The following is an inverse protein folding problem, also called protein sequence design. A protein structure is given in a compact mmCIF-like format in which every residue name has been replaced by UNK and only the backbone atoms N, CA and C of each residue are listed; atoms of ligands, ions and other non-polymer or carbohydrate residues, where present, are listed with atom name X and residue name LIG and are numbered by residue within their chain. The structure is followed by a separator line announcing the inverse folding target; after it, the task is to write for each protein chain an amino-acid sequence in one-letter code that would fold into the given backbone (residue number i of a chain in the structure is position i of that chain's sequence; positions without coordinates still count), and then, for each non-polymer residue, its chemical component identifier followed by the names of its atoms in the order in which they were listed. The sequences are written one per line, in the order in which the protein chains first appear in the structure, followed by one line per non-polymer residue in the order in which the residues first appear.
data_IF_040254355313
#
_entry.id   IF_040254355313
#
_cell.length_a   1.000
_cell.length_b   1.000
_cell.length_c   1.000
_cell.angle_alpha   90.00
_cell.angle_beta   90.00
_cell.angle_gamma   90.00
#
_symmetry.space_group_name_H-M   'P 1'
#
loop_
_entity.id
_entity.type
_entity.pdbx_description
1 polymer ?
#
# COMPACT_ATOMS: atom_id res chain seq x y z
N UNK A 1 3.87 22.67 3.67
CA UNK A 1 4.46 22.40 2.58
C UNK A 1 4.48 20.74 2.59
N UNK A 2 4.22 19.80 1.64
CA UNK A 2 4.03 18.31 1.29
C UNK A 2 4.97 17.67 0.94
N UNK A 3 6.04 16.74 1.72
CA UNK A 3 6.87 16.11 1.82
C UNK A 3 6.10 14.28 1.11
N UNK A 4 6.84 13.60 -0.05
CA UNK A 4 6.56 12.68 -0.60
C UNK A 4 7.71 12.16 -0.55
N UNK A 5 8.19 11.01 0.43
CA UNK A 5 9.12 10.02 0.17
C UNK A 5 8.68 8.78 -0.71
N UNK A 6 9.54 7.87 -0.88
CA UNK A 6 9.91 6.54 -1.31
C UNK A 6 10.46 5.58 -0.94
N UNK A 7 10.41 4.46 0.21
CA UNK A 7 11.03 3.58 0.35
C UNK A 7 10.76 2.23 0.41
N UNK A 8 11.19 0.95 -0.28
CA UNK A 8 11.29 -0.02 -0.20
C UNK A 8 11.59 -0.95 1.15
N UNK A 9 11.00 -1.88 0.93
CA UNK A 9 11.58 -2.73 2.43
C UNK A 9 11.28 -4.61 2.36
N UNK A 10 11.95 -5.46 2.77
CA UNK A 10 11.65 -6.57 3.22
C UNK A 10 11.76 -6.78 4.48
N UNK A 11 9.93 -6.90 4.72
CA UNK A 11 9.44 -7.56 5.75
C UNK A 11 9.28 -9.21 6.55
N UNK A 12 10.08 -9.87 7.33
CA UNK A 12 9.37 -10.78 8.07
C UNK A 12 8.02 -10.98 8.43
N UNK A 13 7.38 -12.41 8.33
CA UNK A 13 5.95 -12.32 8.58
C UNK A 13 5.72 -11.50 9.77
N UNK A 14 6.65 -11.49 10.76
CA UNK A 14 6.49 -11.41 12.15
C UNK A 14 6.51 -9.60 12.02
N UNK A 15 7.38 -8.87 11.28
CA UNK A 15 7.15 -7.77 11.42
C UNK A 15 6.06 -6.59 10.57
N UNK A 16 5.51 -8.00 9.77
CA UNK A 16 4.33 -7.43 8.96
C UNK A 16 3.01 -7.37 9.56
N UNK A 17 3.20 -8.15 10.59
CA UNK A 17 2.12 -8.35 11.68
C UNK A 17 2.60 -7.33 12.74
N UNK A 18 3.27 -6.92 12.75
CA UNK A 18 3.85 -6.10 14.04
C UNK A 18 3.19 -4.31 13.64
N UNK A 19 3.39 -4.25 12.13
CA UNK A 19 2.84 -3.25 11.30
C UNK A 19 1.62 -2.83 11.25
N UNK A 20 0.53 -3.97 11.50
CA UNK A 20 -0.77 -3.81 11.68
C UNK A 20 -1.34 -3.25 9.98
N UNK A 21 -1.19 -3.58 8.95
CA UNK A 21 -1.38 -2.45 7.79
C UNK A 21 -2.90 -3.00 7.97
N UNK A 22 -3.67 -1.29 6.97
CA UNK A 22 -4.85 -1.57 6.76
C UNK A 22 -5.18 -2.18 5.37
N UNK A 23 -5.71 -3.05 4.70
CA UNK A 23 -6.17 -3.58 3.54
C UNK A 23 -7.08 -2.36 2.98
N UNK A 24 -6.76 -2.47 1.61
CA UNK A 24 -7.46 -1.24 0.56
C UNK A 24 -9.08 -2.07 0.73
N UNK A 25 -9.48 -3.11 1.01
CA UNK A 25 -11.21 -3.51 1.06
C UNK A 25 -10.81 -5.16 1.84
N UNK A 26 -12.38 -5.34 2.04
CA UNK A 26 -12.07 -7.21 2.52
C UNK A 26 -11.87 -8.48 1.30
N UNK A 27 -11.01 -9.13 1.33
CA UNK A 27 -10.56 -10.53 0.40
C UNK A 27 -12.22 -10.50 -0.01
N UNK A 28 -12.20 -11.28 -1.26
CA UNK A 28 -13.58 -11.02 -2.21
C UNK A 28 -13.48 -13.10 -2.23
N UNK A 29 -13.08 -13.66 -1.71
CA UNK A 29 -12.78 -15.24 -1.97
C UNK A 29 -11.96 -15.51 -0.75
N UNK A 30 -12.57 -16.56 -0.16
CA UNK A 30 -11.48 -17.48 1.56
C UNK A 30 -11.27 -18.49 0.49
N UNK A 31 -11.72 -18.96 -0.14
CA UNK A 31 -11.38 -20.39 -0.60
C UNK A 31 -9.41 -19.67 -1.81
N UNK A 32 -9.69 -18.15 -2.43
CA UNK A 32 -8.26 -18.07 -3.08
C UNK A 32 -7.34 -17.09 -2.06
N UNK A 33 -7.93 -17.07 -0.57
CA UNK A 33 -6.92 -16.76 0.38
C UNK A 33 -6.51 -17.99 0.83
N UNK A 34 -7.08 -19.16 0.77
CA UNK A 34 -6.41 -20.26 1.59
C UNK A 34 -5.55 -20.43 0.87
N UNK A 35 -5.59 -20.89 -1.06
CA UNK A 35 -5.09 -21.23 -2.04
C UNK A 35 -3.19 -20.37 -1.99
N UNK A 36 -3.93 -19.04 -1.50
CA UNK A 36 -2.45 -18.15 -1.70
C UNK A 36 -1.77 -18.44 -0.51
N UNK A 37 -2.29 -18.26 0.37
CA UNK A 37 -1.20 -18.83 1.68
C UNK A 37 -0.69 -20.36 1.60
N UNK A 38 -1.41 -20.98 1.44
CA UNK A 38 -0.12 -22.70 1.04
C UNK A 38 0.51 -22.28 -0.12
N UNK A 39 0.12 -21.75 -1.55
CA UNK A 39 1.48 -21.31 -2.47
C UNK A 39 2.19 -20.70 -1.59
N UNK A 40 2.32 -19.68 -0.60
CA UNK A 40 2.99 -18.92 0.19
C UNK A 40 4.03 -19.41 0.98
N UNK A 41 3.43 -20.45 1.53
CA UNK A 41 4.21 -21.51 2.91
C UNK A 41 5.12 -22.70 1.88
N UNK A 42 4.36 -23.14 0.84
CA UNK A 42 5.29 -24.44 -0.06
C UNK A 42 6.41 -23.12 -0.42
N UNK A 43 6.10 -22.24 -1.39
CA UNK A 43 7.23 -21.77 -2.40
C UNK A 43 7.70 -19.98 -1.98
N UNK A 44 7.39 -19.18 -0.96
CA UNK A 44 7.95 -18.08 -0.52
C UNK A 44 6.56 -17.14 -1.07
N UNK A 45 7.80 -15.95 -1.30
CA UNK A 45 7.30 -15.18 -1.95
C UNK A 45 7.13 -14.93 -3.28
N UNK A 46 6.06 -15.20 -3.86
CA UNK A 46 6.29 -15.46 -5.58
C UNK A 46 5.38 -14.28 -6.71
N UNK A 47 4.50 -13.24 -5.78
CA UNK A 47 4.33 -11.97 -6.17
C UNK A 47 4.74 -11.23 -5.98
N UNK A 48 3.92 -9.57 -6.55
CA UNK A 48 4.51 -8.52 -6.79
C UNK A 48 4.82 -8.15 -5.45
N UNK A 49 5.24 -7.34 -5.42
CA UNK A 49 5.19 -6.44 -3.90
C UNK A 49 3.72 -5.83 -3.23
N UNK A 50 3.71 -5.64 -2.24
CA UNK A 50 2.54 -5.13 -1.77
C UNK A 50 3.14 -3.48 -1.75
N UNK A 51 2.03 -2.61 -2.00
CA UNK A 51 1.78 -1.06 -2.12
C UNK A 51 0.65 -0.70 -0.93
N UNK A 52 2.08 0.61 -0.25
CA UNK A 52 1.44 1.22 0.96
C UNK A 52 1.58 2.62 1.17
N UNK A 53 0.42 3.04 1.39
CA UNK A 53 0.70 4.61 1.90
C UNK A 53 0.81 4.33 3.31
N UNK A 54 1.66 5.44 3.96
CA UNK A 54 2.27 5.81 5.43
C UNK A 54 2.36 7.23 5.19
N UNK A 55 1.03 7.90 6.15
CA UNK A 55 0.95 9.25 5.87
C UNK A 55 1.33 10.08 7.50
N UNK A 56 2.13 9.00 8.15
CA UNK A 56 3.28 9.75 9.42
C UNK A 56 1.92 10.20 11.13
N UNK A 57 0.67 10.06 10.16
CA UNK A 57 -0.36 10.39 11.58
C UNK A 57 -1.37 9.18 11.71
N UNK A 58 -1.93 8.12 11.04
CA UNK A 58 -1.71 7.12 11.33
C UNK A 58 -0.97 6.11 11.90
N UNK A 59 -1.22 5.24 13.17
CA UNK A 59 -0.46 4.25 13.86
C UNK A 59 -0.40 3.01 12.57
N UNK A 60 -0.72 2.96 11.51
CA UNK A 60 -0.92 1.79 10.32
C UNK A 60 -0.60 2.79 9.05
N UNK A 61 0.13 1.78 8.20
CA UNK A 61 -0.02 2.41 7.00
C UNK A 61 -0.75 1.27 6.45
N UNK A 62 -1.54 2.15 5.27
CA UNK A 62 -2.44 1.54 4.70
C UNK A 62 -1.61 1.14 3.18
N UNK A 63 -2.61 -0.06 3.03
CA UNK A 63 -2.22 -0.91 1.71
C UNK A 63 -3.50 -0.41 0.67
N UNK A 64 -2.70 -0.29 -0.47
CA UNK A 64 -3.04 0.15 -2.19
C UNK A 64 -3.63 -1.03 -3.09
N UNK A 65 -2.41 -2.22 -2.62
CA UNK A 65 -3.20 -3.06 -2.95
C UNK A 65 -2.85 -4.55 -2.26
N UNK A 66 -2.83 -5.65 -2.76
CA UNK A 66 -2.57 -6.61 -2.02
C UNK A 66 -3.77 -7.36 -1.10
N UNK A 67 -5.04 -6.66 -1.35
CA UNK A 67 -5.97 -7.11 0.17
C UNK A 67 -5.96 -8.90 0.27
N UNK A 68 -5.67 -9.92 -0.62
CA UNK A 68 -5.93 -10.89 -0.39
C UNK A 68 -4.63 -11.75 0.15
N UNK A 69 -3.64 -10.99 -0.31
CA UNK A 69 -2.03 -11.24 0.34
C UNK A 69 -1.91 -10.93 1.57
N UNK A 70 -2.43 -9.63 2.07
CA UNK A 70 -2.79 -9.81 3.07
C UNK A 70 -3.48 -10.50 3.97
N UNK A 71 -4.64 -10.70 3.78
CA UNK A 71 -5.55 -11.56 4.27
C UNK A 71 -4.61 -13.06 4.44
N UNK A 72 -4.02 -13.67 3.26
CA UNK A 72 -3.09 -14.85 3.38
C UNK A 72 -1.95 -14.72 4.31
N UNK A 73 -1.64 -13.54 4.50
CA UNK A 73 -0.35 -13.19 5.02
C UNK A 73 -0.78 -13.22 6.96
N UNK A 74 -1.86 -12.99 6.93
CA UNK A 74 -2.18 -12.32 8.63
C UNK A 74 -2.87 -13.05 8.69
N UNK A 75 -3.84 -14.80 8.00
CA UNK A 75 -4.86 -15.45 8.75
C UNK A 75 -3.78 -16.81 8.33
N UNK A 76 -3.15 -16.85 7.97
CA UNK A 76 -2.86 -18.74 7.07
C UNK A 76 -1.08 -18.93 6.98
N UNK A 77 -0.56 -18.07 7.06
CA UNK A 77 1.06 -18.14 6.93
C UNK A 77 1.57 -18.05 8.01
N UNK A 78 2.61 -19.07 7.53
CA UNK A 78 3.04 -19.24 9.22
C UNK A 78 3.80 -18.34 9.33
N UNK A 79 4.22 -18.21 10.73
CA UNK A 79 5.23 -17.18 11.32
C UNK A 79 6.70 -17.73 11.14
N UNK A 80 6.63 -19.14 11.23
CA UNK A 80 7.94 -19.78 11.57
C UNK A 80 8.63 -19.82 10.37
N UNK A 81 8.13 -19.78 8.90
CA UNK A 81 9.15 -19.43 8.20
C UNK A 81 9.68 -18.14 7.83
N UNK A 82 10.94 -18.14 6.99
CA UNK A 82 11.67 -17.78 6.84
C UNK A 82 11.40 -16.82 5.56
N UNK A 83 10.15 -16.02 5.52
CA UNK A 83 9.71 -15.26 4.58
C UNK A 83 10.08 -13.83 4.23
N UNK A 84 10.40 -13.22 3.38
CA UNK A 84 10.85 -11.67 3.16
C UNK A 84 9.72 -11.50 2.30
N UNK A 85 8.79 -10.04 3.04
CA UNK A 85 7.55 -9.67 2.28
C UNK A 85 8.24 -8.19 1.55
N UNK A 86 8.17 -8.39 0.54
CA UNK A 86 8.62 -7.35 -0.27
C UNK A 86 6.99 -5.80 -0.35
N UNK A 87 7.42 -4.70 0.87
CA UNK A 87 6.70 -3.79 0.58
C UNK A 87 7.00 -2.55 0.07
N UNK A 88 6.26 -2.04 -0.58
CA UNK A 88 6.80 -0.50 -1.49
C UNK A 88 5.87 0.61 -0.47
N UNK A 89 6.35 1.50 0.16
CA UNK A 89 5.89 2.82 0.96
C UNK A 89 5.93 3.98 0.32
N UNK A 90 4.46 4.79 -0.09
CA UNK A 90 4.81 5.80 -0.49
C UNK A 90 4.59 7.19 0.74
N UNK A 91 5.22 7.98 1.44
CA UNK A 91 5.21 8.55 2.79
C UNK A 91 4.81 9.49 2.52
N UNK A 92 3.75 10.13 2.85
CA UNK A 92 3.39 11.52 2.75
C UNK A 92 3.45 12.51 4.10
N UNK A 93 4.60 13.15 4.23
CA UNK A 93 4.65 14.10 5.47
C UNK A 93 4.34 15.18 5.15
N UNK A 94 3.90 16.06 6.25
CA UNK A 94 3.56 17.16 6.17
C UNK A 94 4.68 18.24 6.88
N UNK A 95 5.07 19.06 6.89
CA UNK A 95 5.76 19.83 7.15
C UNK A 95 5.25 20.45 8.53
N UNK A 96 5.99 20.60 9.95
CA UNK A 96 5.37 20.90 10.92
C UNK A 96 4.59 22.18 10.51
N UNK A 97 3.37 22.09 11.13
CA UNK A 97 2.47 23.72 11.22
C UNK A 97 1.89 23.45 9.61
N UNK A 98 1.62 22.72 9.23
CA UNK A 98 0.64 22.62 7.79
C UNK A 98 -0.49 21.98 8.45
N UNK A 99 -1.53 22.59 8.14
CA UNK A 99 -3.20 22.04 8.66
C UNK A 99 -3.01 21.00 7.62
N UNK A 100 -3.64 19.53 7.56
CA UNK A 100 -4.45 19.15 6.49
C UNK A 100 -5.70 19.89 6.41
N UNK A 101 -5.71 20.16 5.18
CA UNK A 101 -6.89 20.70 4.60
C UNK A 101 -8.13 19.00 4.37
N UNK A 102 -9.56 19.48 4.84
CA UNK A 102 -10.52 18.52 4.72
C UNK A 102 -10.51 17.90 3.36
N UNK A 103 -9.54 18.60 2.31
CA UNK A 103 -9.43 18.66 0.85
C UNK A 103 -8.16 17.61 0.80
N UNK A 104 -7.09 17.81 1.33
CA UNK A 104 -6.12 17.46 1.20
C UNK A 104 -6.29 15.56 2.27
N UNK A 105 -6.85 15.28 3.12
CA UNK A 105 -7.43 14.41 3.74
C UNK A 105 -8.47 13.44 3.29
N UNK A 106 -9.03 13.89 2.21
CA UNK A 106 -10.46 13.61 1.50
C UNK A 106 -9.65 12.90 0.25
N UNK A 107 -8.69 13.99 -0.61
CA UNK A 107 -7.95 13.44 -1.86
C UNK A 107 -7.27 12.22 -1.24
N UNK A 108 -6.70 11.72 -0.14
CA UNK A 108 -5.67 11.00 0.53
C UNK A 108 -6.58 9.60 0.84
N UNK A 109 -7.91 10.46 1.46
CA UNK A 109 -8.81 9.37 1.84
C UNK A 109 -9.66 8.17 0.80
N UNK A 110 -9.68 9.44 -1.02
CA UNK A 110 -10.08 8.88 -1.66
C UNK A 110 -9.14 8.29 -2.46
N UNK A 111 -7.90 8.35 -2.68
CA UNK A 111 -6.74 6.91 -2.81
C UNK A 111 -7.09 6.08 -2.26
N UNK A 112 -7.33 5.95 -0.98
CA UNK A 112 -7.47 4.69 -0.09
C UNK A 112 -8.82 3.99 -0.27
N UNK A 113 -10.16 4.54 -0.70
CA UNK A 113 -11.35 3.75 -0.71
C UNK A 113 -11.56 3.61 -2.54
N UNK A 114 -11.43 2.14 -2.60
CA UNK A 114 -12.14 1.55 -3.51
C UNK A 114 -12.78 2.70 -4.48
N UNK A 115 -11.77 2.98 -5.75
CA UNK A 115 -12.27 2.75 -7.09
C UNK A 115 -10.71 3.38 -7.99
N UNK A 116 -9.76 2.93 -7.58
CA UNK A 116 -8.53 2.71 -7.82
C UNK A 116 -8.10 2.47 -9.19
N UNK A 117 -9.21 1.68 -10.39
CA UNK A 117 -9.27 1.80 -11.75
C UNK A 117 -9.86 2.83 -12.27
N UNK A 118 -10.67 3.75 -11.72
CA UNK A 118 -11.42 4.85 -12.59
C UNK A 118 -10.17 6.16 -12.71
N UNK A 119 -10.60 7.12 -14.02
CA UNK A 119 -9.77 8.02 -14.28
C UNK A 119 -10.12 9.52 -13.36
N UNK A 120 -10.59 9.11 -12.09
CA UNK A 120 -11.29 9.53 -11.11
C UNK A 120 -9.93 9.77 -9.67
N UNK A 121 -9.19 8.81 -9.81
CA UNK A 121 -7.83 8.46 -8.90
C UNK A 121 -6.63 9.35 -9.42
N UNK A 122 -6.82 9.43 -10.87
CA UNK A 122 -5.81 9.78 -11.54
C UNK A 122 -5.62 11.81 -11.43
N UNK A 123 -7.22 11.97 -11.76
CA UNK A 123 -7.50 13.32 -11.55
C UNK A 123 -7.44 13.70 -10.06
N UNK A 124 -7.75 12.80 -9.16
CA UNK A 124 -7.53 13.50 -7.26
C UNK A 124 -5.77 13.27 -7.33
N UNK A 125 -5.34 12.46 -7.51
CA UNK A 125 -3.36 12.84 -7.89
C UNK A 125 -3.15 13.77 -8.23
N UNK A 126 -3.39 14.46 -9.47
CA UNK A 126 -3.48 15.72 -10.27
C UNK A 126 -3.66 16.81 -9.06
N UNK A 127 -4.58 16.62 -8.86
CA UNK A 127 -5.23 17.75 -7.68
C UNK A 127 -4.21 17.85 -6.74
N UNK A 128 -3.95 17.07 -6.00
CA UNK A 128 -2.82 16.90 -5.12
C UNK A 128 -1.35 17.57 -4.85
N UNK A 129 -1.23 16.76 -6.43
CA UNK A 129 0.17 17.36 -7.61
C UNK A 129 0.03 18.73 -7.26
N UNK A 130 -1.07 19.42 -8.05
CA UNK A 130 -1.37 21.11 -8.07
C UNK A 130 -1.58 21.74 -6.52
N UNK A 131 -1.79 21.16 -5.27
CA UNK A 131 -2.04 21.62 -4.24
C UNK A 131 -0.74 21.36 -3.34
N UNK A 132 0.09 20.29 -3.56
CA UNK A 132 1.66 19.87 -2.83
C UNK A 132 3.08 20.69 -3.68
N UNK A 133 2.78 21.29 -4.91
CA UNK A 133 3.56 21.85 -5.83
C UNK A 133 4.63 20.20 -6.28
N UNK A 134 4.31 18.92 -5.87
CA UNK A 134 4.76 17.79 -5.87
C UNK A 134 4.93 16.97 -7.05
N UNK A 135 5.35 15.97 -7.48
CA UNK A 135 4.87 14.95 -8.85
C UNK A 135 4.60 13.95 -8.45
N UNK A 136 2.88 13.83 -7.59
CA UNK A 136 3.02 12.20 -6.52
C UNK A 136 2.63 11.48 -8.09
N UNK A 137 1.62 12.01 -8.92
CA UNK A 137 1.20 11.24 -10.38
C UNK A 137 2.15 10.50 -10.91
N UNK A 138 3.05 11.04 -10.85
CA UNK A 138 4.27 10.55 -11.95
C UNK A 138 4.93 9.41 -10.47
N UNK A 139 5.06 9.77 -9.25
CA UNK A 139 5.54 8.60 -8.41
C UNK A 139 4.90 7.51 -8.24
N UNK A 140 3.38 7.39 -8.34
CA UNK A 140 2.63 6.52 -8.51
C UNK A 140 2.51 5.67 -9.26
N UNK A 141 2.29 6.47 -10.35
CA UNK A 141 2.63 5.94 -12.03
C UNK A 141 3.70 4.92 -12.21
N UNK A 142 4.94 5.55 -11.54
CA UNK A 142 6.16 4.64 -11.49
C UNK A 142 5.96 3.24 -11.17
N UNK A 143 5.88 3.58 -9.92
CA UNK A 143 5.53 2.36 -8.87
C UNK A 143 4.64 1.54 -9.28
N UNK A 144 3.44 1.70 -9.94
CA UNK A 144 2.57 1.12 -10.56
C UNK A 144 3.23 0.30 -12.01
N UNK A 145 3.83 1.28 -12.42
CA UNK A 145 4.91 0.53 -13.89
C UNK A 145 5.69 -1.02 -13.49
N UNK A 146 6.22 -0.57 -12.26
CA UNK A 146 7.32 -1.55 -12.06
C UNK A 146 7.00 -2.49 -11.18
N UNK A 147 5.65 -2.15 -10.85
CA UNK A 147 4.76 -3.31 -9.94
C UNK A 147 4.23 -4.06 -11.38
N UNK A 148 3.78 -3.72 -12.73
CA UNK A 148 3.83 -4.24 -13.70
C UNK A 148 4.58 -4.69 -14.90
N UNK A 149 5.75 -4.41 -15.04
CA UNK A 149 6.95 -4.87 -15.45
C UNK A 149 8.12 -6.03 -14.73
N UNK A 150 7.50 -6.15 -13.84
CA UNK A 150 8.11 -7.23 -13.02
C UNK A 150 7.65 -8.72 -13.48
N UNK A 151 7.35 -8.93 -14.13
CA UNK A 151 7.12 -10.14 -15.10
C UNK A 151 8.50 -11.04 -15.69
#
# INVERSE_FOLDING_TARGET
MIHIGQRSERLTVAQYRDEYFIPPHRPRSREYVSALAASINDYGWTGRPLLAIDTGRSLRPQLLTGSHRHAALVGFVREDIDLEIPVHFVTVNLCPGTDWSDDLANAVKGLLTKDADNDDTLARLIALERLSGTRLTRAIALMRRENREGR
#
